data_IF_377533805494
#
_entry.id   IF_377533805494
#
_cell.length_a   1.000
_cell.length_b   1.000
_cell.length_c   1.000
_cell.angle_alpha   90.00
_cell.angle_beta   90.00
_cell.angle_gamma   90.00
#
_symmetry.space_group_name_H-M   'P 1'
#
loop_
_entity.id
_entity.type
_entity.pdbx_description
1 polymer ?
#
# COMPACT_ATOMS: atom_id res chain seq x y z
N UNK A 1 -6.79 10.82 15.33
CA UNK A 1 -7.32 9.57 14.78
C UNK A 1 -8.37 10.54 13.66
N UNK A 2 -8.48 10.43 12.47
CA UNK A 2 -9.08 11.37 11.82
C UNK A 2 -10.74 10.49 11.14
N UNK A 3 -11.27 11.38 11.82
CA UNK A 3 -12.76 10.72 11.04
C UNK A 3 -13.13 11.41 9.93
N UNK A 4 -13.10 10.07 9.18
CA UNK A 4 -13.47 10.34 7.64
C UNK A 4 -15.19 10.07 7.55
N UNK A 5 -15.85 11.19 6.55
CA UNK A 5 -17.20 11.09 6.63
C UNK A 5 -17.46 10.77 5.28
N UNK A 6 -18.45 9.80 5.01
CA UNK A 6 -18.76 9.37 3.56
C UNK A 6 -19.93 9.99 3.59
N UNK A 7 -20.56 10.19 2.21
CA UNK A 7 -21.95 10.95 1.74
C UNK A 7 -22.07 10.05 0.76
N UNK A 8 -23.13 9.90 1.07
CA UNK A 8 -24.22 9.15 -0.65
C UNK A 8 -24.39 10.03 -1.38
N UNK A 9 -24.42 11.00 -2.45
CA UNK A 9 -24.92 11.65 -3.51
C UNK A 9 -24.77 11.21 -4.57
N UNK A 10 -26.41 11.47 -5.33
CA UNK A 10 -26.25 11.06 -7.06
C UNK A 10 -25.76 11.64 -8.08
N UNK A 11 -25.61 12.90 -7.56
CA UNK A 11 -24.80 13.74 -8.13
C UNK A 11 -23.65 13.40 -8.44
N UNK A 12 -23.03 13.52 -9.96
CA UNK A 12 -21.44 13.17 -10.79
C UNK A 12 -20.59 13.66 -9.45
N UNK A 13 -19.69 12.63 -9.26
CA UNK A 13 -18.43 13.47 -8.36
C UNK A 13 -17.58 14.56 -8.79
N UNK A 14 -17.66 13.95 -10.45
CA UNK A 14 -17.19 15.50 -11.36
C UNK A 14 -17.54 16.76 -10.58
N UNK A 15 -18.82 16.86 -11.11
CA UNK A 15 -19.50 17.60 -10.21
C UNK A 15 -19.81 18.91 -8.95
N UNK A 16 -19.62 17.51 -8.17
CA UNK A 16 -19.06 17.66 -6.70
C UNK A 16 -17.69 18.54 -6.38
N UNK A 17 -16.69 17.85 -7.12
CA UNK A 17 -15.63 18.39 -6.99
C UNK A 17 -15.29 19.62 -7.78
N UNK A 18 -16.08 20.28 -8.82
CA UNK A 18 -15.80 21.35 -9.19
C UNK A 18 -16.60 22.36 -8.92
N UNK A 19 -17.43 22.41 -8.11
CA UNK A 19 -18.04 23.35 -7.51
C UNK A 19 -17.36 23.53 -5.86
N UNK A 20 -16.95 22.50 -5.41
CA UNK A 20 -16.16 22.68 -4.56
C UNK A 20 -14.71 23.44 -4.71
N UNK A 21 -14.06 23.04 -5.95
CA UNK A 21 -13.07 23.74 -6.32
C UNK A 21 -13.36 25.27 -6.33
N UNK A 22 -14.32 25.56 -7.01
CA UNK A 22 -14.58 27.04 -7.38
C UNK A 22 -15.61 27.65 -6.11
N UNK A 23 -15.66 26.76 -5.38
CA UNK A 23 -16.20 27.50 -4.12
C UNK A 23 -14.77 27.98 -3.00
N UNK A 24 -13.93 27.31 -2.50
CA UNK A 24 -12.82 27.04 -2.32
C UNK A 24 -11.63 28.16 -2.78
N UNK A 25 -11.38 28.44 -4.45
CA UNK A 25 -11.02 29.04 -5.13
C UNK A 25 -11.69 30.78 -4.63
N UNK A 26 -12.83 31.03 -4.64
CA UNK A 26 -13.17 32.50 -4.29
C UNK A 26 -12.99 32.60 -3.06
N UNK A 27 -12.90 31.81 -1.68
CA UNK A 27 -13.19 32.31 -0.41
C UNK A 27 -11.29 32.39 -0.37
N UNK A 28 -10.61 31.60 -1.03
CA UNK A 28 -9.02 31.76 -1.21
C UNK A 28 -8.73 33.32 -1.84
N UNK A 29 -9.29 33.69 -2.79
CA UNK A 29 -9.15 35.27 -3.93
C UNK A 29 -9.66 36.00 -2.92
N UNK A 30 -10.90 35.81 -2.18
CA UNK A 30 -11.26 37.15 -0.94
C UNK A 30 -10.38 37.55 0.05
N UNK A 31 -10.07 36.42 0.30
CA UNK A 31 -8.64 36.28 1.35
C UNK A 31 -7.54 36.74 0.79
N UNK A 32 -7.29 37.12 0.25
CA UNK A 32 -6.01 37.69 -0.49
C UNK A 32 -6.49 39.15 -1.27
N UNK A 33 -7.67 39.23 -1.19
CA UNK A 33 -8.05 40.73 -1.73
C UNK A 33 -8.20 41.66 0.05
N UNK A 34 -8.91 40.96 0.98
CA UNK A 34 -8.77 42.08 2.26
C UNK A 34 -7.65 41.97 2.98
N UNK A 35 -6.45 41.40 2.52
CA UNK A 35 -5.41 41.32 3.04
C UNK A 35 -4.76 43.17 3.01
N UNK A 36 -5.49 44.03 2.37
CA UNK A 36 -5.22 45.55 1.94
C UNK A 36 -6.02 46.54 2.59
N UNK A 37 -6.71 46.35 3.40
CA UNK A 37 -7.68 47.00 4.04
C UNK A 37 -8.84 46.53 5.51
N UNK A 38 -7.65 47.46 6.26
CA UNK A 38 -8.26 46.95 7.91
C UNK A 38 -9.51 46.31 8.57
N UNK A 39 -8.26 45.13 9.65
CA UNK A 39 -9.43 44.75 10.07
C UNK A 39 -9.23 45.12 11.65
N UNK A 40 -10.27 45.46 12.30
CA UNK A 40 -10.79 45.83 13.73
C UNK A 40 -10.44 44.06 14.47
N UNK A 41 -9.61 44.09 15.47
CA UNK A 41 -8.76 42.63 15.70
C UNK A 41 -10.19 42.07 16.48
N UNK A 42 -11.54 42.43 16.96
CA UNK A 42 -12.34 41.83 17.99
C UNK A 42 -13.30 41.10 17.56
N UNK A 43 -13.72 40.84 16.18
CA UNK A 43 -15.13 39.62 15.77
C UNK A 43 -14.30 38.69 14.95
N UNK A 44 -13.57 38.22 14.49
CA UNK A 44 -12.75 36.60 14.28
C UNK A 44 -13.16 35.63 15.23
N UNK A 45 -14.85 34.88 15.48
CA UNK A 45 -14.78 33.99 16.27
C UNK A 45 -13.70 32.95 15.67
N UNK A 46 -13.57 32.17 16.74
CA UNK A 46 -11.99 31.08 16.58
C UNK A 46 -12.72 29.70 15.67
N UNK A 47 -12.59 29.77 14.45
CA UNK A 47 -13.11 28.50 13.70
C UNK A 47 -11.39 28.20 13.58
N UNK A 48 -11.31 26.89 14.33
CA UNK A 48 -10.15 26.39 14.46
C UNK A 48 -9.39 25.82 13.16
N UNK A 49 -8.77 26.73 12.19
CA UNK A 49 -7.99 26.24 11.01
C UNK A 49 -7.39 24.70 11.20
N UNK A 50 -8.36 23.95 11.01
CA UNK A 50 -7.92 22.23 10.77
C UNK A 50 -7.35 22.23 9.61
N UNK A 51 -5.91 22.74 9.36
CA UNK A 51 -4.93 22.55 8.27
C UNK A 51 -5.27 21.14 7.31
N UNK A 52 -5.85 20.98 6.34
CA UNK A 52 -6.04 20.04 5.48
C UNK A 52 -4.66 19.05 5.77
N UNK A 53 -4.75 18.06 6.46
CA UNK A 53 -3.32 17.38 6.23
C UNK A 53 -2.61 17.60 4.99
N UNK A 54 -1.68 18.06 4.79
CA UNK A 54 -0.44 18.18 3.52
C UNK A 54 -0.41 16.49 3.02
N UNK A 55 -0.73 16.05 1.91
CA UNK A 55 -0.51 14.66 1.77
C UNK A 55 0.73 14.37 2.61
N UNK A 56 0.74 13.08 3.74
CA UNK A 56 1.82 12.64 4.29
C UNK A 56 3.05 11.66 3.40
N UNK A 57 3.94 12.22 2.98
CA UNK A 57 5.11 11.99 2.37
C UNK A 57 4.54 10.19 2.42
N UNK A 58 4.27 9.77 1.22
CA UNK A 58 3.93 8.41 1.10
C UNK A 58 5.32 7.72 0.77
N UNK A 59 5.97 6.96 1.93
CA UNK A 59 7.21 5.73 1.59
C UNK A 59 7.39 5.24 0.80
N UNK A 60 7.66 5.87 -0.32
CA UNK A 60 8.31 4.90 -1.33
C UNK A 60 9.64 4.89 -1.29
N UNK A 61 9.41 2.80 -1.72
CA UNK A 61 11.04 2.21 -1.50
C UNK A 61 11.23 2.11 -3.00
N UNK A 62 12.35 1.89 -4.12
CA UNK A 62 12.73 2.28 -5.13
C UNK A 62 13.80 1.01 -5.41
N UNK A 63 13.68 0.04 -6.51
CA UNK A 63 14.45 -1.03 -6.82
C UNK A 63 14.87 -1.13 -8.01
N UNK A 64 16.25 -0.47 -8.58
CA UNK A 64 17.11 -1.10 -9.90
C UNK A 64 17.05 -2.52 -10.20
N UNK A 65 16.42 -3.39 -10.90
CA UNK A 65 16.27 -4.73 -11.36
C UNK A 65 16.01 -4.37 -12.75
N UNK A 66 15.90 -5.46 -13.14
CA UNK A 66 15.76 -5.95 -14.73
C UNK A 66 14.21 -6.99 -15.18
N UNK A 67 13.51 -6.38 -15.94
CA UNK A 67 12.23 -6.59 -16.15
C UNK A 67 12.46 -7.33 -17.34
N UNK A 68 11.37 -8.84 -17.01
CA UNK A 68 11.47 -9.88 -18.03
C UNK A 68 10.40 -9.70 -18.97
N UNK A 69 9.39 -9.03 -18.46
CA UNK A 69 8.04 -8.86 -18.98
C UNK A 69 7.09 -9.52 -18.31
N UNK A 70 5.97 -9.28 -19.01
CA UNK A 70 4.18 -9.95 -18.44
C UNK A 70 3.96 -10.67 -19.67
N UNK A 71 3.30 -11.73 -18.82
CA UNK A 71 2.76 -13.04 -19.75
C UNK A 71 1.24 -13.59 -19.05
N UNK A 72 -0.12 -13.42 -19.67
CA UNK A 72 -1.04 -13.99 -19.22
C UNK A 72 -1.08 -15.41 -17.97
N UNK A 73 -1.60 -15.58 -17.45
CA UNK A 73 -1.21 -17.10 -16.45
C UNK A 73 -3.16 -17.51 -16.24
N UNK A 74 -3.30 -19.05 -16.61
CA UNK A 74 -4.64 -19.34 -15.78
C UNK A 74 -5.06 -19.33 -14.84
N UNK A 75 -4.11 -19.19 -13.71
CA UNK A 75 -4.77 -19.10 -12.04
C UNK A 75 -4.44 -18.37 -11.72
N UNK A 76 -4.64 -17.28 -10.17
CA UNK A 76 -4.49 -16.47 -9.35
C UNK A 76 -3.90 -16.30 -8.75
N UNK A 77 -3.07 -17.73 -8.64
CA UNK A 77 -1.85 -18.24 -7.29
C UNK A 77 -1.51 -19.81 -8.16
N UNK A 78 -0.16 -19.55 -7.12
CA UNK A 78 1.10 -21.12 -7.15
C UNK A 78 2.41 -20.25 -7.92
N UNK A 79 2.84 -21.19 -7.01
CA UNK A 79 4.81 -21.21 -7.15
C UNK A 79 4.96 -22.41 -8.66
N UNK A 80 3.90 -23.23 -8.80
CA UNK A 80 4.43 -23.85 -10.27
C UNK A 80 3.73 -22.62 -11.72
N UNK A 81 2.91 -21.83 -11.38
CA UNK A 81 2.32 -20.51 -12.08
C UNK A 81 3.49 -19.65 -12.33
N UNK A 82 4.23 -19.37 -11.19
CA UNK A 82 5.03 -18.22 -11.48
C UNK A 82 6.54 -18.73 -11.91
N UNK A 83 6.79 -20.09 -11.96
CA UNK A 83 7.74 -21.25 -11.98
C UNK A 83 7.69 -21.51 -13.58
N UNK A 84 6.73 -21.72 -14.53
CA UNK A 84 6.34 -22.07 -15.43
C UNK A 84 6.57 -20.19 -16.44
N UNK A 85 5.95 -19.26 -15.73
CA UNK A 85 6.27 -17.92 -16.84
C UNK A 85 7.74 -17.20 -16.78
N UNK A 86 8.63 -17.53 -15.46
CA UNK A 86 9.82 -17.78 -15.32
C UNK A 86 10.46 -18.15 -16.40
N UNK A 87 10.71 -19.95 -16.59
CA UNK A 87 11.40 -20.95 -16.81
C UNK A 87 11.01 -20.33 -18.49
N UNK A 88 9.65 -20.06 -19.00
CA UNK A 88 9.78 -19.16 -20.15
C UNK A 88 11.13 -18.28 -20.35
N UNK A 89 10.29 -17.02 -19.61
CA UNK A 89 11.27 -15.32 -19.95
C UNK A 89 12.79 -15.54 -20.00
N UNK A 90 13.67 -16.84 -18.92
CA UNK A 90 14.59 -16.97 -18.62
C UNK A 90 15.32 -17.83 -19.59
N UNK A 91 14.81 -18.11 -20.83
CA UNK A 91 15.20 -18.51 -22.18
C UNK A 91 15.14 -17.64 -23.22
N UNK A 92 14.58 -16.42 -22.69
CA UNK A 92 15.01 -15.16 -23.72
C UNK A 92 15.35 -14.11 -23.22
N UNK A 93 16.97 -14.42 -23.09
CA UNK A 93 17.88 -13.39 -22.04
C UNK A 93 18.15 -11.71 -22.66
N UNK A 94 17.84 -12.04 -23.95
CA UNK A 94 18.62 -10.85 -24.90
C UNK A 94 17.39 -9.56 -24.74
N UNK A 95 16.53 -9.60 -23.91
CA UNK A 95 15.42 -8.54 -23.83
C UNK A 95 14.81 -7.92 -22.60
N UNK A 96 15.99 -8.47 -21.51
CA UNK A 96 15.39 -7.70 -20.37
C UNK A 96 15.97 -6.51 -20.16
N UNK A 97 14.63 -5.60 -19.76
CA UNK A 97 14.97 -4.07 -20.01
C UNK A 97 14.99 -3.74 -18.47
N UNK A 98 16.38 -2.74 -18.31
CA UNK A 98 16.52 -2.05 -16.68
C UNK A 98 15.49 -1.44 -16.38
N UNK A 99 14.58 -1.80 -15.44
CA UNK A 99 13.68 -0.72 -14.53
C UNK A 99 13.79 -0.59 -13.23
N UNK A 100 13.32 0.49 -12.80
CA UNK A 100 12.95 0.98 -11.34
C UNK A 100 11.85 0.24 -11.26
N UNK A 101 11.68 -0.12 -9.82
CA UNK A 101 10.48 -0.70 -9.44
C UNK A 101 10.03 0.32 -7.99
N UNK A 102 9.24 1.25 -8.27
CA UNK A 102 8.74 1.96 -7.19
C UNK A 102 7.80 1.24 -5.99
N UNK A 103 7.69 0.47 -4.98
CA UNK A 103 6.80 -0.20 -4.22
C UNK A 103 6.59 1.20 -3.17
N UNK A 104 5.38 1.35 -2.90
CA UNK A 104 4.05 2.27 -2.39
C UNK A 104 3.15 1.44 -1.46
N UNK A 105 2.86 2.19 -0.64
CA UNK A 105 1.39 1.07 0.13
C UNK A 105 0.45 0.74 -0.63
N UNK A 106 0.20 1.18 -1.65
CA UNK A 106 -0.78 0.71 -2.37
C UNK A 106 -0.55 0.57 -3.56
N UNK A 107 0.10 0.84 -4.48
CA UNK A 107 0.50 1.05 -5.62
C UNK A 107 2.35 0.10 -5.92
N UNK A 108 2.49 -0.23 -6.85
CA UNK A 108 3.46 -0.39 -7.28
C UNK A 108 3.78 -0.18 -8.29
N UNK A 109 4.95 0.50 -9.16
CA UNK A 109 5.08 0.95 -10.18
C UNK A 109 6.06 0.60 -10.78
N UNK A 110 6.23 0.28 -12.10
CA UNK A 110 7.71 -0.32 -12.82
C UNK A 110 8.11 0.91 -14.01
N UNK A 111 8.96 1.49 -13.86
CA UNK A 111 9.24 2.54 -14.91
C UNK A 111 10.51 1.94 -15.54
N UNK A 112 11.19 2.62 -16.50
CA UNK A 112 12.09 2.42 -17.22
C UNK A 112 12.94 3.10 -16.42
N UNK A 113 14.46 2.27 -16.62
CA UNK A 113 15.70 3.01 -15.86
C UNK A 113 15.83 4.19 -16.49
N UNK A 114 16.13 4.12 -17.88
CA UNK A 114 16.38 5.36 -18.66
C UNK A 114 16.00 7.03 -18.94
N UNK A 115 14.71 6.84 -18.99
CA UNK A 115 13.29 7.90 -19.10
C UNK A 115 12.69 8.08 -17.90
N UNK A 116 12.32 6.96 -17.37
CA UNK A 116 11.70 6.97 -15.91
C UNK A 116 10.55 6.66 -16.35
N UNK A 117 10.13 6.79 -17.87
CA UNK A 117 8.83 6.27 -18.37
C UNK A 117 7.58 5.11 -17.95
N UNK A 118 6.76 5.23 -17.28
CA UNK A 118 5.99 4.04 -16.78
C UNK A 118 5.41 2.98 -17.60
N UNK A 119 6.22 1.64 -17.08
CA UNK A 119 5.40 0.58 -17.96
C UNK A 119 4.55 -0.11 -17.59
N UNK A 120 4.55 -0.22 -16.00
CA UNK A 120 2.71 -0.93 -15.42
C UNK A 120 2.69 -0.52 -13.96
N UNK A 121 1.83 0.26 -13.65
CA UNK A 121 1.06 0.80 -12.66
C UNK A 121 0.54 -1.10 -11.95
N UNK A 122 0.86 -1.46 -10.86
CA UNK A 122 0.28 -2.55 -10.49
C UNK A 122 -0.24 -2.22 -8.86
N UNK A 123 -1.96 -2.31 -8.92
CA UNK A 123 -2.77 -1.65 -7.77
C UNK A 123 -2.41 -2.76 -6.41
N UNK A 124 -1.67 -2.62 -5.31
CA UNK A 124 -1.48 -3.57 -4.21
C UNK A 124 -2.71 -5.07 -4.17
N UNK A 125 -4.11 -4.25 -4.44
CA UNK A 125 -5.54 -4.48 -3.69
C UNK A 125 -5.65 -5.57 -5.04
N UNK A 126 -5.13 -5.42 -6.01
CA UNK A 126 -5.41 -6.62 -7.37
C UNK A 126 -4.01 -7.70 -7.39
N UNK A 127 -3.48 -7.28 -6.78
CA UNK A 127 -1.67 -8.57 -6.37
C UNK A 127 -2.89 -9.97 -5.70
N UNK A 128 -2.80 -10.56 -6.66
CA UNK A 128 -3.38 -12.00 -5.95
C UNK A 128 -2.18 -12.73 -5.88
N UNK A 129 -1.43 -13.09 -6.18
CA UNK A 129 0.10 -14.22 -5.55
C UNK A 129 1.39 -13.19 -5.96
N UNK A 130 2.53 -13.58 -5.14
CA UNK A 130 3.98 -13.08 -5.48
C UNK A 130 4.43 -14.36 -4.95
N UNK A 131 5.82 -14.56 -5.35
CA UNK A 131 6.45 -15.66 -5.15
C UNK A 131 8.18 -15.49 -5.67
N UNK A 132 9.34 -15.30 -4.70
CA UNK A 132 10.64 -16.06 -5.17
C UNK A 132 10.65 -17.34 -6.16
N UNK A 133 11.27 -17.19 -7.48
CA UNK A 133 11.64 -18.35 -8.53
C UNK A 133 12.15 -19.53 -7.51
N UNK A 134 12.35 -20.80 -7.72
CA UNK A 134 13.29 -21.95 -8.09
C UNK A 134 15.05 -21.16 -8.03
N UNK A 135 14.77 -20.09 -9.11
CA UNK A 135 15.86 -19.13 -8.97
C UNK A 135 16.14 -18.03 -7.80
N UNK A 136 16.94 -18.09 -6.63
CA UNK A 136 16.70 -16.33 -5.93
C UNK A 136 17.08 -15.24 -6.33
N UNK A 137 17.58 -15.50 -7.44
CA UNK A 137 17.41 -13.37 -8.32
C UNK A 137 15.78 -13.42 -9.17
N UNK A 138 15.27 -14.58 -8.95
CA UNK A 138 13.57 -14.50 -9.88
C UNK A 138 12.70 -14.08 -8.86
N UNK A 139 11.97 -12.79 -8.92
CA UNK A 139 10.81 -12.28 -8.84
C UNK A 139 9.58 -12.45 -9.83
N UNK A 140 8.66 -13.14 -9.07
CA UNK A 140 7.21 -12.56 -9.75
C UNK A 140 6.05 -12.11 -8.59
N UNK A 141 5.27 -11.90 -9.39
CA UNK A 141 3.76 -11.41 -9.07
C UNK A 141 2.59 -11.62 -10.22
N UNK A 142 1.29 -12.08 -9.53
CA UNK A 142 0.52 -11.96 -10.31
C UNK A 142 -0.71 -10.80 -10.24
N UNK A 143 -1.03 -10.37 -10.79
CA UNK A 143 -2.14 -9.37 -11.01
C UNK A 143 -3.38 -10.02 -11.46
N UNK A 144 -4.49 -9.86 -10.95
CA UNK A 144 -6.06 -9.74 -11.33
C UNK A 144 -6.83 -8.78 -12.14
N UNK A 145 -6.38 -8.88 -13.66
CA UNK A 145 -6.92 -7.60 -14.40
C UNK A 145 -8.68 -7.22 -14.11
N UNK A 146 -9.29 -8.48 -14.60
CA UNK A 146 -10.61 -8.73 -14.72
C UNK A 146 -11.21 -9.96 -14.14
N UNK A 147 -12.12 -10.04 -13.58
CA UNK A 147 -12.62 -11.70 -13.11
C UNK A 147 -12.43 -12.71 -14.34
N UNK A 148 -11.24 -13.44 -14.15
CA UNK A 148 -10.72 -14.46 -14.95
C UNK A 148 -9.31 -14.42 -15.51
N UNK A 149 -9.07 -12.93 -15.76
CA UNK A 149 -7.37 -12.82 -16.20
C UNK A 149 -6.80 -12.37 -15.34
N UNK A 150 -5.60 -13.29 -15.50
CA UNK A 150 -4.22 -12.83 -14.20
C UNK A 150 -3.30 -12.42 -15.12
N UNK A 151 -2.46 -11.50 -14.97
CA UNK A 151 -1.05 -11.35 -15.07
C UNK A 151 0.29 -11.37 -14.38
N UNK A 152 0.86 -12.11 -15.31
CA UNK A 152 1.94 -12.41 -14.16
C UNK A 152 3.38 -11.72 -14.63
N UNK A 153 3.83 -10.73 -13.72
CA UNK A 153 5.02 -9.94 -14.09
C UNK A 153 6.39 -10.56 -13.53
N UNK A 154 6.93 -10.63 -13.68
CA UNK A 154 8.56 -11.27 -13.74
C UNK A 154 9.79 -10.33 -13.28
N UNK A 155 10.63 -10.66 -12.83
CA UNK A 155 11.93 -9.06 -12.39
C UNK A 155 13.25 -10.17 -12.29
N UNK A 156 14.24 -9.98 -12.77
CA UNK A 156 15.86 -10.77 -12.36
C UNK A 156 16.29 -9.17 -11.21
N UNK A 157 16.49 -9.74 -9.97
CA UNK A 157 17.20 -9.22 -8.83
C UNK A 157 18.34 -9.22 -8.66
N UNK A 158 19.60 -8.62 -8.61
CA UNK A 158 20.83 -8.45 -7.86
C UNK A 158 21.11 -8.20 -6.58
N UNK A 159 21.72 -8.92 -5.65
CA UNK A 159 22.07 -9.74 -5.75
C UNK A 159 21.16 -11.57 -5.39
N UNK A 160 19.88 -10.81 -5.23
CA UNK A 160 18.99 -11.81 -5.05
C UNK A 160 17.19 -10.78 -4.97
N UNK A 161 16.19 -11.55 -5.13
CA UNK A 161 14.94 -11.44 -5.05
C UNK A 161 14.19 -10.74 -3.29
N UNK A 162 15.43 -10.89 -2.15
CA UNK A 162 14.82 -10.90 -0.76
C UNK A 162 14.23 -9.25 -0.79
N UNK A 163 15.04 -7.95 -1.38
CA UNK A 163 14.67 -7.01 -0.79
C UNK A 163 13.39 -6.62 -1.12
N UNK A 164 13.17 -6.96 -2.64
CA UNK A 164 12.23 -6.51 -3.59
C UNK A 164 11.12 -6.88 -3.20
N UNK A 165 11.01 -8.55 -2.84
CA UNK A 165 9.80 -9.48 -2.24
C UNK A 165 9.57 -9.07 -0.78
N UNK A 166 10.27 -8.90 0.33
CA UNK A 166 10.25 -8.30 1.11
C UNK A 166 9.14 -6.99 1.06
N UNK A 167 9.69 -5.86 0.56
CA UNK A 167 8.99 -4.60 0.04
C UNK A 167 7.44 -5.02 -0.35
N UNK A 168 7.09 -5.79 -1.30
CA UNK A 168 6.11 -6.00 -1.84
C UNK A 168 5.10 -6.62 -0.87
N UNK A 169 5.53 -7.75 -0.02
CA UNK A 169 4.82 -8.24 1.14
C UNK A 169 4.83 -7.02 2.06
N UNK A 170 5.68 -6.82 2.55
CA UNK A 170 5.06 -5.20 3.54
C UNK A 170 4.03 -4.35 3.00
N UNK A 171 3.95 -4.00 1.59
CA UNK A 171 3.08 -3.19 1.03
C UNK A 171 1.65 -3.88 1.29
N UNK A 172 1.39 -5.01 0.94
CA UNK A 172 0.24 -5.82 0.36
C UNK A 172 -0.15 -6.38 1.91
N UNK A 173 0.40 -6.42 3.50
CA UNK A 173 0.35 -6.36 4.30
C UNK A 173 -0.21 -4.90 5.29
N UNK A 174 0.51 -4.11 4.73
CA UNK A 174 0.35 -2.30 5.22
C UNK A 174 -1.36 -2.32 4.78
N UNK A 175 -1.30 -2.77 3.10
CA UNK A 175 -2.41 -2.37 2.73
C UNK A 175 -3.98 -3.09 3.51
N UNK A 176 -3.72 -4.84 3.59
CA UNK A 176 -4.87 -5.43 4.15
C UNK A 176 -4.97 -4.73 5.60
N UNK A 177 -4.05 -4.38 6.40
CA UNK A 177 -4.14 -3.87 8.01
C UNK A 177 -4.96 -2.34 7.53
N UNK A 178 -4.33 -1.84 7.04
CA UNK A 178 -5.41 -0.44 6.23
C UNK A 178 -7.14 -0.62 5.67
N UNK A 179 -7.58 -1.51 4.98
CA UNK A 179 -8.58 -1.87 4.67
C UNK A 179 -9.16 -2.62 6.06
N UNK A 180 -8.69 -3.23 7.11
CA UNK A 180 -9.41 -3.68 8.60
C UNK A 180 -9.72 -2.62 9.09
N UNK A 181 -8.99 -1.56 9.30
CA UNK A 181 -9.17 -0.67 10.85
C UNK A 181 -9.51 0.41 9.89
N UNK A 182 -10.58 0.44 8.27
CA UNK A 182 -11.10 1.16 7.78
C UNK A 182 -12.58 1.05 7.94
N UNK A 183 -13.22 -0.30 8.87
CA UNK A 183 -14.35 -1.04 9.02
C UNK A 183 -14.56 -0.29 10.05
N UNK A 184 -15.52 0.18 10.17
CA UNK A 184 -16.71 1.27 11.04
C UNK A 184 -16.81 -0.02 12.46
N UNK A 185 -16.42 0.39 13.60
CA UNK A 185 -16.69 -0.60 14.72
C UNK A 185 -18.07 -1.37 15.17
N UNK A 186 -18.50 -2.42 13.71
CA UNK A 186 -19.61 -3.00 14.27
C UNK A 186 -19.80 -3.29 15.63
N UNK A 187 -20.70 -2.75 16.19
CA UNK A 187 -20.98 -3.76 17.72
C UNK A 187 -21.44 -5.06 17.72
N UNK A 188 -20.94 -5.77 18.46
CA UNK A 188 -20.93 -7.54 18.49
C UNK A 188 -21.90 -8.29 17.37
N UNK A 189 -21.16 -8.48 16.92
CA UNK A 189 -21.10 -10.00 16.42
C UNK A 189 -20.22 -10.57 15.10
N UNK A 190 -19.15 -11.41 15.58
CA UNK A 190 -17.98 -11.58 14.74
C UNK A 190 -18.26 -13.38 14.47
N UNK A 191 -19.20 -13.35 13.52
CA UNK A 191 -19.83 -15.16 13.10
C UNK A 191 -19.25 -14.94 11.15
N UNK A 192 -17.74 -14.90 11.61
CA UNK A 192 -16.73 -15.71 10.20
C UNK A 192 -16.19 -16.58 10.49
N UNK A 193 -15.85 -17.86 10.46
CA UNK A 193 -15.14 -18.86 10.26
C UNK A 193 -13.27 -18.21 10.90
N UNK A 194 -12.98 -18.66 11.02
CA UNK A 194 -11.48 -18.50 11.41
C UNK A 194 -10.38 -19.11 10.15
N UNK A 195 -9.67 -18.40 9.65
CA UNK A 195 -8.97 -18.85 8.34
C UNK A 195 -8.06 -20.40 8.26
N UNK A 196 -8.04 -21.18 7.37
CA UNK A 196 -7.86 -22.04 7.69
C UNK A 196 -6.23 -22.44 7.96
N UNK A 197 -5.77 -23.80 8.46
CA UNK A 197 -4.33 -23.58 9.51
C UNK A 197 -3.20 -23.27 8.68
N UNK A 198 -3.06 -23.01 7.31
CA UNK A 198 -1.97 -22.67 6.63
C UNK A 198 -1.57 -21.28 5.89
N UNK A 199 -3.15 -20.51 6.66
CA UNK A 199 -2.71 -18.76 5.99
C UNK A 199 -1.87 -18.13 6.81
N UNK A 200 -1.41 -16.84 6.17
CA UNK A 200 -0.57 -16.05 6.40
C UNK A 200 -0.91 -15.29 7.64
N UNK A 201 -2.02 -14.71 7.85
CA UNK A 201 -3.11 -14.17 8.82
C UNK A 201 -2.91 -15.18 9.97
N UNK A 202 -2.76 -16.31 10.24
CA UNK A 202 -2.42 -16.75 11.38
C UNK A 202 -1.06 -15.98 12.22
N UNK A 203 -0.34 -16.55 11.21
CA UNK A 203 1.44 -15.99 11.42
C UNK A 203 1.48 -14.67 12.28
N UNK A 204 0.93 -13.55 11.86
CA UNK A 204 0.72 -12.53 12.12
C UNK A 204 0.22 -12.20 13.30
N UNK A 205 -0.93 -13.09 13.64
CA UNK A 205 -1.88 -12.87 15.16
C UNK A 205 -1.14 -13.24 16.26
N UNK A 206 -0.26 -14.08 16.07
CA UNK A 206 0.80 -14.57 17.26
C UNK A 206 1.94 -13.54 17.41
N UNK A 207 2.62 -12.61 16.25
CA UNK A 207 3.72 -11.79 16.70
C UNK A 207 2.78 -10.34 17.29
N UNK A 208 2.28 -10.21 17.07
CA UNK A 208 1.37 -8.69 17.54
C UNK A 208 0.64 -9.20 19.16
N UNK A 209 0.27 -10.39 19.20
CA UNK A 209 -0.19 -10.62 20.51
C UNK A 209 1.35 -10.78 21.81
N UNK A 210 2.20 -11.04 21.26
CA UNK A 210 3.17 -11.39 22.03
C UNK A 210 4.18 -9.86 22.41
N UNK A 211 4.33 -9.18 21.80
CA UNK A 211 4.99 -7.76 21.69
C UNK A 211 3.73 -6.98 22.84
N UNK A 212 3.09 -7.04 23.20
CA UNK A 212 2.32 -6.39 23.72
C UNK A 212 2.20 -7.14 25.07
N UNK A 213 2.51 -7.91 25.55
CA UNK A 213 3.22 -8.68 27.25
C UNK A 213 4.31 -8.40 27.92
N UNK A 214 5.05 -7.53 27.05
CA UNK A 214 6.87 -7.99 27.25
C UNK A 214 6.93 -6.86 27.52
N UNK A 215 6.21 -5.40 27.63
CA UNK A 215 6.38 -3.93 27.84
C UNK A 215 5.22 -3.50 29.38
N UNK A 216 4.57 -4.50 30.08
CA UNK A 216 3.82 -4.16 31.38
C UNK A 216 4.98 -4.89 32.46
N UNK A 217 6.40 -5.59 32.33
CA UNK A 217 6.55 -6.35 33.43
C UNK A 217 8.03 -5.92 34.22
N UNK A 218 8.52 -4.84 33.80
CA UNK A 218 9.66 -4.64 35.02
C UNK A 218 9.76 -3.07 35.58
N UNK A 219 9.08 -3.27 36.04
CA UNK A 219 8.61 -2.35 37.44
C UNK A 219 8.34 -3.11 38.95
N UNK A 220 9.15 -3.47 40.00
CA UNK A 220 9.15 -4.43 40.69
C UNK A 220 10.31 -5.02 41.31
N UNK A 221 10.96 -4.21 42.33
CA UNK A 221 11.73 -4.51 43.63
C UNK A 221 12.60 -5.64 43.71
N UNK A 222 13.85 -5.31 43.31
CA UNK A 222 15.18 -6.55 44.66
C UNK A 222 14.74 -6.06 45.79
N UNK A 223 14.26 -6.91 46.75
CA UNK A 223 14.42 -6.68 47.75
C UNK A 223 15.26 -7.80 48.29
N UNK A 224 16.33 -7.34 49.57
CA UNK A 224 17.27 -8.33 49.44
C UNK A 224 16.80 -9.05 50.95
N UNK A 225 17.60 -10.14 50.99
CA UNK A 225 17.28 -11.42 52.08
C UNK A 225 17.58 -10.68 53.34
N UNK A 226 16.61 -11.60 54.38
CA UNK A 226 16.78 -12.00 55.72
C UNK A 226 18.08 -12.75 55.94
N UNK A 227 18.58 -13.07 57.61
CA UNK A 227 17.66 -12.66 58.31
C UNK A 227 18.53 -11.88 59.10
#
# INVERSE_FOLDING_TARGET
>A
MLKCHVFRSDTPAKNIATSLHDICSKIMAQRKSSSRQNTDPSRLGDLPFQEFPAPKNELVQRFQVRYLGRVPVTKPAGLDVINVALETALNSKDNWTPVTVNVASATLSILTSETEEVLSECRVRFLSFMGVGKDVHTFAFIMAERPGDFICHMFWCDPNAASLSEAVQAACMLRYQKCLDARPPSGGSSCLPGPPADSVARRVGSSVKKGVQSLLGSFKRSGSQTP
#
